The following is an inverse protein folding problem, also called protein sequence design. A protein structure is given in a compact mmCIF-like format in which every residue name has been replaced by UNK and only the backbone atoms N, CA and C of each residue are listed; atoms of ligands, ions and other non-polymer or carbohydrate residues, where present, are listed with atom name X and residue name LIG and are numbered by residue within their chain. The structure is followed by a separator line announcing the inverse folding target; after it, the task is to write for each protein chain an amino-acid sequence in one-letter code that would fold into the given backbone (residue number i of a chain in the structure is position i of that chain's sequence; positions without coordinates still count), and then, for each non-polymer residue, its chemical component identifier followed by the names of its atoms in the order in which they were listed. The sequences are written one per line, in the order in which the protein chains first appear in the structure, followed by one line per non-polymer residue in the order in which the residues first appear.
data_IF_016486081037
#
_entry.id   IF_016486081037
#
_cell.length_a   1.000
_cell.length_b   1.000
_cell.length_c   1.000
_cell.angle_alpha   90.00
_cell.angle_beta   90.00
_cell.angle_gamma   90.00
#
_symmetry.space_group_name_H-M   'P 1'
#
loop_
_entity.id
_entity.type
_entity.pdbx_description
1 polymer ?
#
# COMPACT_ATOMS: atom_id res chain seq x y z
N UNK A 1 -15.42 18.11 -32.29
CA UNK A 1 -14.01 16.87 -32.34
C UNK A 1 -14.06 16.60 -30.92
N UNK A 2 -13.44 14.58 -30.79
CA UNK A 2 -13.54 14.66 -29.15
C UNK A 2 -11.75 15.38 -28.70
N UNK A 3 -11.87 15.62 -27.93
CA UNK A 3 -10.53 16.40 -27.69
C UNK A 3 -9.40 15.48 -26.96
N UNK A 4 -9.21 13.86 -27.32
CA UNK A 4 -8.57 13.09 -27.18
C UNK A 4 -8.16 12.70 -28.33
N UNK A 5 -6.41 11.46 -27.73
CA UNK A 5 -5.66 11.45 -29.06
C UNK A 5 -5.74 9.92 -28.84
N UNK A 6 -6.57 9.37 -30.24
CA UNK A 6 -6.78 7.82 -30.21
C UNK A 6 -5.46 7.15 -30.51
N UNK A 7 -5.06 6.00 -29.75
CA UNK A 7 -4.27 4.65 -29.85
C UNK A 7 -4.66 4.04 -30.82
N UNK A 8 -3.49 3.33 -31.95
CA UNK A 8 -3.82 3.45 -32.86
C UNK A 8 -4.56 2.15 -33.51
N UNK A 9 -5.06 1.76 -32.56
CA UNK A 9 -6.22 -0.03 -32.40
C UNK A 9 -7.98 0.92 -32.45
N UNK A 10 -8.25 2.31 -32.36
CA UNK A 10 -8.83 3.36 -31.96
C UNK A 10 -10.07 2.97 -30.73
N UNK A 11 -9.39 2.11 -30.59
CA UNK A 11 -10.17 1.44 -28.74
C UNK A 11 -9.69 2.35 -27.42
N UNK A 12 -8.94 2.96 -27.29
CA UNK A 12 -8.08 3.37 -26.49
C UNK A 12 -7.82 5.05 -26.76
N UNK A 13 -8.43 5.83 -25.78
CA UNK A 13 -8.20 7.27 -25.94
C UNK A 13 -7.68 8.01 -24.96
N UNK A 14 -6.60 9.10 -24.74
CA UNK A 14 -5.86 9.58 -24.20
C UNK A 14 -6.42 11.07 -24.56
N UNK A 15 -6.81 11.87 -23.24
CA UNK A 15 -7.03 13.32 -23.27
C UNK A 15 -5.98 14.08 -22.01
N UNK A 16 -5.19 14.84 -22.56
CA UNK A 16 -4.22 15.13 -21.42
C UNK A 16 -4.26 16.93 -21.49
N UNK A 17 -5.41 17.78 -22.09
CA UNK A 17 -5.43 19.33 -22.40
C UNK A 17 -5.53 19.73 -21.24
N UNK A 18 -4.64 20.71 -20.69
CA UNK A 18 -5.01 21.44 -19.11
C UNK A 18 -5.95 22.03 -18.79
N UNK A 19 -6.57 22.39 -19.49
CA UNK A 19 -7.91 23.53 -19.69
C UNK A 19 -9.04 22.24 -19.87
N UNK A 20 -9.09 21.31 -19.81
CA UNK A 20 -10.27 20.22 -20.48
C UNK A 20 -11.15 20.21 -19.19
N UNK A 21 -12.50 20.64 -19.05
CA UNK A 21 -13.36 20.70 -17.81
C UNK A 21 -14.22 19.96 -17.51
N UNK A 22 -14.84 19.28 -18.82
CA UNK A 22 -15.56 18.19 -19.40
C UNK A 22 -15.05 16.62 -19.60
N UNK A 23 -15.74 16.25 -19.08
CA UNK A 23 -15.67 14.60 -19.99
C UNK A 23 -16.02 14.11 -21.11
N UNK A 24 -15.02 13.81 -22.00
CA UNK A 24 -15.09 13.63 -23.20
C UNK A 24 -16.02 13.12 -23.65
N UNK A 25 -17.03 13.28 -24.74
CA UNK A 25 -18.12 12.72 -25.06
C UNK A 25 -18.31 12.15 -26.47
N UNK A 26 -19.16 11.20 -27.70
CA UNK A 26 -18.89 11.29 -28.89
C UNK A 26 -17.83 10.03 -29.10
N UNK A 27 -17.50 9.39 -27.77
CA UNK A 27 -16.54 8.15 -27.39
C UNK A 27 -17.31 6.92 -28.63
N UNK A 28 -16.60 5.74 -29.19
CA UNK A 28 -17.08 4.78 -30.21
C UNK A 28 -17.75 3.71 -28.70
N UNK A 29 -18.83 3.04 -29.06
CA UNK A 29 -18.78 2.01 -28.36
C UNK A 29 -18.11 0.43 -28.38
N UNK A 30 -16.73 0.71 -29.01
CA UNK A 30 -16.14 -0.47 -28.93
C UNK A 30 -15.02 0.41 -28.43
N UNK A 31 -15.04 1.06 -27.22
CA UNK A 31 -14.03 1.97 -26.22
C UNK A 31 -13.60 0.62 -25.55
N UNK A 32 -12.02 0.62 -25.05
CA UNK A 32 -11.61 -0.18 -23.86
C UNK A 32 -11.02 0.66 -22.81
N UNK A 33 -10.33 1.53 -23.15
CA UNK A 33 -9.77 2.54 -22.35
C UNK A 33 -9.51 3.93 -22.48
N UNK A 34 -10.00 4.65 -21.41
CA UNK A 34 -9.83 6.14 -21.39
C UNK A 34 -8.84 6.61 -20.31
N UNK A 35 -8.19 7.54 -20.73
CA UNK A 35 -7.18 8.38 -19.83
C UNK A 35 -7.63 9.73 -20.19
N UNK A 36 -8.03 10.31 -18.85
CA UNK A 36 -8.65 11.67 -18.78
C UNK A 36 -7.47 11.58 -17.62
N UNK A 37 -6.09 13.05 -17.94
CA UNK A 37 -5.59 13.00 -16.84
C UNK A 37 -4.50 14.21 -17.24
N UNK A 38 -4.00 15.27 -15.58
CA UNK A 38 -3.88 16.18 -16.07
C UNK A 38 -4.19 17.57 -16.66
N UNK A 39 -5.75 17.39 -15.86
CA UNK A 39 -6.69 18.40 -16.71
C UNK A 39 -7.23 19.22 -15.48
N UNK A 40 -8.25 19.86 -16.19
CA UNK A 40 -9.22 21.47 -15.20
C UNK A 40 -10.47 20.28 -14.76
N UNK A 41 -10.42 18.97 -14.95
CA UNK A 41 -11.86 18.14 -14.60
C UNK A 41 -12.13 18.18 -13.64
N UNK A 42 -13.20 18.47 -12.97
CA UNK A 42 -13.86 18.98 -11.15
C UNK A 42 -15.05 17.91 -11.34
N UNK A 43 -15.74 17.83 -12.40
CA UNK A 43 -16.87 16.45 -12.15
C UNK A 43 -17.13 16.13 -12.95
N UNK A 44 -17.94 14.31 -12.89
CA UNK A 44 -18.45 13.84 -13.76
C UNK A 44 -20.21 13.76 -13.75
N UNK A 45 -20.56 13.67 -15.16
CA UNK A 45 -21.88 13.72 -15.04
C UNK A 45 -22.42 11.70 -14.71
N UNK A 46 -23.53 11.74 -13.98
CA UNK A 46 -23.77 10.19 -13.86
C UNK A 46 -23.74 9.11 -15.10
N UNK A 47 -23.76 9.98 -16.12
CA UNK A 47 -23.87 9.35 -17.46
C UNK A 47 -22.80 8.94 -18.42
N UNK A 48 -21.39 9.97 -17.69
CA UNK A 48 -20.37 10.15 -18.20
C UNK A 48 -19.82 8.73 -19.17
N UNK A 49 -20.15 7.41 -18.48
CA UNK A 49 -19.47 6.03 -19.19
C UNK A 49 -21.04 5.66 -19.64
N UNK A 50 -21.84 6.13 -20.09
CA UNK A 50 -23.00 5.31 -20.93
C UNK A 50 -22.61 5.17 -22.37
N UNK A 51 -23.32 3.84 -22.73
CA UNK A 51 -22.67 3.31 -24.06
C UNK A 51 -21.48 3.06 -24.14
N UNK A 52 -20.30 2.66 -23.35
CA UNK A 52 -18.98 2.42 -23.32
C UNK A 52 -18.92 0.81 -22.53
N UNK A 53 -20.01 -0.06 -23.18
CA UNK A 53 -20.03 -1.38 -22.71
C UNK A 53 -18.87 -2.15 -22.34
N UNK A 54 -17.62 -1.83 -23.15
CA UNK A 54 -16.21 -2.64 -23.03
C UNK A 54 -15.63 -2.06 -22.44
N UNK A 55 -15.64 -0.74 -21.98
CA UNK A 55 -14.77 -0.24 -20.74
C UNK A 55 -14.07 -1.17 -20.27
N UNK A 56 -12.86 -1.46 -20.00
CA UNK A 56 -11.72 -2.23 -18.69
C UNK A 56 -10.90 -1.27 -18.59
N UNK A 57 -10.59 -0.32 -18.59
CA UNK A 57 -9.53 0.46 -18.08
C UNK A 57 -10.21 1.88 -18.15
N UNK A 58 -10.42 2.97 -16.98
CA UNK A 58 -10.58 4.12 -16.60
C UNK A 58 -9.61 4.86 -16.04
N UNK A 59 -8.81 5.49 -16.42
CA UNK A 59 -7.52 6.89 -15.65
C UNK A 59 -8.03 8.22 -15.63
N UNK A 60 -7.79 9.06 -14.56
CA UNK A 60 -8.63 9.78 -14.57
C UNK A 60 -7.12 10.66 -13.17
N UNK A 61 -6.13 10.24 -13.23
CA UNK A 61 -5.13 10.71 -12.24
C UNK A 61 -5.26 12.17 -12.78
N UNK A 62 -4.79 13.24 -12.19
CA UNK A 62 -4.28 14.17 -11.79
C UNK A 62 -5.67 15.93 -12.30
N UNK A 63 -6.52 14.82 -11.68
CA UNK A 63 -7.22 15.98 -11.88
C UNK A 63 -8.23 16.79 -11.00
N UNK A 64 -9.04 17.17 -10.41
CA UNK A 64 -9.79 17.76 -9.65
C UNK A 64 -11.03 17.43 -9.24
N UNK A 65 -11.57 16.21 -9.69
CA UNK A 65 -12.43 15.47 -8.92
C UNK A 65 -12.63 15.77 -7.45
N UNK A 66 -13.43 16.33 -6.91
CA UNK A 66 -13.81 16.12 -5.34
C UNK A 66 -14.94 15.20 -4.84
N UNK A 67 -15.92 14.71 -5.69
CA UNK A 67 -16.75 13.37 -5.97
C UNK A 67 -16.68 12.84 -7.24
N UNK A 68 -17.83 11.72 -6.76
CA UNK A 68 -18.14 11.29 -7.78
C UNK A 68 -19.13 10.65 -7.52
N UNK A 69 -20.47 10.32 -8.77
CA UNK A 69 -21.70 10.07 -8.97
C UNK A 69 -21.55 8.58 -8.48
N UNK A 70 -22.81 7.86 -7.59
CA UNK A 70 -22.91 6.90 -7.05
C UNK A 70 -23.90 5.95 -8.37
N UNK A 71 -24.29 6.61 -9.36
CA UNK A 71 -24.29 5.85 -10.98
C UNK A 71 -23.44 5.41 -11.88
N UNK A 72 -21.91 5.94 -11.84
CA UNK A 72 -20.89 6.65 -13.13
C UNK A 72 -20.92 5.04 -13.39
N UNK A 73 -20.25 4.00 -12.54
CA UNK A 73 -20.00 3.16 -12.93
C UNK A 73 -20.64 2.25 -13.69
N UNK A 74 -22.07 2.01 -12.99
CA UNK A 74 -23.27 1.17 -13.77
C UNK A 74 -23.01 0.18 -14.80
N UNK A 75 -22.49 1.62 -16.21
CA UNK A 75 -22.55 0.73 -17.96
C UNK A 75 -21.39 -0.06 -17.73
N UNK A 76 -20.48 -0.19 -17.03
CA UNK A 76 -19.13 -0.64 -17.47
C UNK A 76 -18.77 -1.88 -16.24
N UNK A 77 -19.64 -2.88 -16.21
CA UNK A 77 -19.20 -3.71 -15.33
C UNK A 77 -18.23 -4.95 -15.90
N UNK A 78 -17.23 -4.35 -17.36
CA UNK A 78 -16.25 -4.69 -17.69
C UNK A 78 -15.18 -4.43 -17.06
N UNK A 79 -15.23 -3.30 -16.21
CA UNK A 79 -14.40 -2.09 -15.73
C UNK A 79 -12.80 -3.12 -14.85
N UNK A 80 -12.26 -3.19 -15.26
CA UNK A 80 -10.97 -3.54 -14.88
C UNK A 80 -9.66 -3.10 -13.95
N UNK A 81 -9.60 -2.11 -14.55
CA UNK A 81 -8.52 -0.98 -14.08
C UNK A 81 -9.68 0.97 -13.88
N UNK A 82 -9.32 0.82 -12.56
CA UNK A 82 -9.79 2.44 -11.84
C UNK A 82 -8.68 3.18 -11.52
N UNK A 83 -8.09 3.94 -11.96
CA UNK A 83 -7.04 5.07 -11.29
C UNK A 83 -7.57 6.50 -11.36
N UNK A 84 -7.71 6.47 -9.93
CA UNK A 84 -8.04 8.16 -9.66
C UNK A 84 -6.87 9.01 -8.38
N UNK A 85 -5.94 8.42 -9.00
CA UNK A 85 -4.51 8.91 -8.46
C UNK A 85 -4.82 10.57 -8.56
N UNK A 86 -4.18 11.32 -7.54
CA UNK A 86 -4.26 12.74 -7.56
C UNK A 86 -5.48 13.81 -7.78
N UNK A 87 -6.56 13.30 -7.24
CA UNK A 87 -8.19 14.48 -7.15
C UNK A 87 -8.02 14.90 -5.71
N UNK A 88 -9.12 14.96 -5.18
CA UNK A 88 -9.78 15.98 -4.49
C UNK A 88 -10.36 14.92 -3.67
N UNK A 89 -10.89 13.74 -4.07
CA UNK A 89 -11.93 12.66 -3.20
C UNK A 89 -11.83 12.61 -1.74
N UNK A 90 -13.01 12.92 -1.22
CA UNK A 90 -12.81 12.64 0.67
C UNK A 90 -13.53 11.87 1.03
N UNK A 91 -14.42 11.25 0.21
CA UNK A 91 -15.49 9.96 0.03
C UNK A 91 -15.87 9.51 -1.11
N UNK A 92 -16.27 8.29 -1.15
CA UNK A 92 -16.69 7.53 -2.07
C UNK A 92 -18.51 7.15 -1.92
N UNK A 93 -19.29 7.06 -2.92
CA UNK A 93 -20.26 6.47 -2.71
C UNK A 93 -20.53 4.70 -2.40
N UNK A 94 -21.45 4.77 -1.50
CA UNK A 94 -21.14 3.31 -1.08
C UNK A 94 -20.96 2.43 -2.17
N UNK A 95 -22.23 2.70 -2.87
CA UNK A 95 -22.31 1.46 -3.81
C UNK A 95 -21.30 1.67 -4.94
N UNK A 96 -20.93 2.60 -5.13
CA UNK A 96 -20.02 2.50 -6.65
C UNK A 96 -19.70 1.37 -6.91
N UNK A 97 -19.18 0.48 -6.59
CA UNK A 97 -18.32 -0.59 -6.64
C UNK A 97 -19.07 -2.07 -6.89
N UNK A 98 -20.27 -1.64 -6.88
CA UNK A 98 -21.76 -2.89 -6.58
C UNK A 98 -21.71 -4.14 -8.04
N UNK A 99 -21.32 -3.05 -8.87
CA UNK A 99 -21.25 -3.68 -10.52
C UNK A 99 -20.12 -3.70 -11.00
N UNK A 100 -19.00 -3.47 -10.59
CA UNK A 100 -17.88 -3.62 -11.19
C UNK A 100 -17.04 -4.78 -10.53
N UNK A 101 -17.49 -6.44 -10.24
CA UNK A 101 -16.87 -7.62 -9.67
C UNK A 101 -15.97 -7.97 -10.43
N UNK A 102 -15.59 -7.40 -11.75
CA UNK A 102 -14.15 -7.85 -11.91
C UNK A 102 -13.13 -6.82 -12.04
N UNK A 103 -13.10 -5.80 -11.09
CA UNK A 103 -11.95 -4.97 -10.71
C UNK A 103 -11.05 -5.61 -9.95
N UNK A 104 -10.03 -4.83 -10.61
CA UNK A 104 -8.64 -6.24 -10.37
C UNK A 104 -7.43 -4.63 -9.51
N UNK A 105 -7.85 -3.55 -10.55
CA UNK A 105 -6.86 -2.28 -10.14
C UNK A 105 -7.88 -1.74 -9.38
N UNK A 106 -7.60 -0.88 -8.60
CA UNK A 106 -8.20 0.31 -7.82
C UNK A 106 -6.93 1.52 -6.76
N UNK A 107 -6.49 2.28 -7.86
CA UNK A 107 -5.96 3.09 -7.52
C UNK A 107 -6.53 4.46 -7.25
N UNK A 108 -6.18 4.91 -5.60
CA UNK A 108 -6.86 6.34 -4.68
C UNK A 108 -5.99 7.10 -4.08
N UNK A 109 -5.20 6.81 -4.45
CA UNK A 109 -3.59 7.28 -4.10
C UNK A 109 -3.67 8.99 -4.21
N UNK A 110 -3.23 9.52 -3.27
CA UNK A 110 -3.30 11.45 -3.34
C UNK A 110 -4.71 11.77 -3.40
N UNK A 111 -5.84 11.59 -2.90
CA UNK A 111 -7.04 11.41 -2.27
C UNK A 111 -6.77 12.49 -0.97
N UNK A 112 -8.59 12.47 -0.65
CA UNK A 112 -8.82 13.35 0.56
C UNK A 112 -9.19 12.14 1.61
N UNK A 113 -9.49 10.77 1.46
CA UNK A 113 -9.99 9.85 2.05
C UNK A 113 -9.67 9.85 3.74
N UNK A 114 -10.70 9.71 4.42
CA UNK A 114 -10.16 10.09 5.98
C UNK A 114 -10.59 8.60 6.49
N UNK A 115 -11.75 8.01 6.27
CA UNK A 115 -12.85 7.13 6.70
C UNK A 115 -12.67 5.81 5.48
N UNK A 116 -12.87 4.71 5.76
CA UNK A 116 -12.88 3.67 4.47
C UNK A 116 -14.30 2.95 4.97
N UNK A 117 -15.02 2.67 4.16
CA UNK A 117 -16.21 2.10 4.01
C UNK A 117 -16.56 0.70 3.86
N UNK A 118 -16.15 -0.27 4.44
CA UNK A 118 -16.12 -2.03 3.96
C UNK A 118 -16.68 -2.40 3.23
N UNK A 119 -18.24 -1.58 2.79
CA UNK A 119 -19.47 -1.62 1.38
C UNK A 119 -18.44 -0.96 0.13
N UNK A 120 -17.17 -0.22 0.36
CA UNK A 120 -16.69 -0.02 -0.99
C UNK A 120 -16.52 -1.36 -1.86
N UNK A 121 -15.79 -2.86 -0.58
CA UNK A 121 -14.96 -3.74 -1.19
C UNK A 121 -15.82 -4.89 -0.79
N UNK A 122 -17.02 -4.70 -1.01
CA UNK A 122 -17.93 -6.17 -0.63
C UNK A 122 -17.95 -7.41 -1.87
N UNK A 123 -18.22 -6.21 -2.92
CA UNK A 123 -17.83 -7.13 -4.43
C UNK A 123 -16.46 -7.53 -5.15
N UNK A 124 -15.78 -7.06 -4.58
CA UNK A 124 -14.08 -7.03 -5.19
C UNK A 124 -13.28 -8.00 -5.06
N UNK A 125 -13.83 -9.41 -5.01
CA UNK A 125 -13.04 -10.36 -4.71
C UNK A 125 -12.30 -10.66 -6.06
N UNK A 126 -12.17 -10.34 -6.44
CA UNK A 126 -11.30 -10.60 -8.13
C UNK A 126 -9.69 -9.45 -7.90
N UNK A 127 -10.02 -8.48 -6.88
CA UNK A 127 -9.08 -6.55 -7.36
C UNK A 127 -7.88 -7.66 -6.30
N UNK A 128 -6.81 -7.37 -7.24
CA UNK A 128 -5.64 -7.76 -6.98
C UNK A 128 -4.39 -6.38 -6.69
N UNK A 129 -4.72 -5.24 -6.67
CA UNK A 129 -4.14 -3.94 -6.08
C UNK A 129 -5.41 -3.02 -5.67
N UNK A 130 -4.70 -2.43 -4.46
CA UNK A 130 -5.20 -1.59 -3.72
C UNK A 130 -4.47 -0.86 -3.09
N UNK A 131 -4.58 0.20 -4.36
CA UNK A 131 -3.50 1.67 -3.76
C UNK A 131 -4.04 2.64 -2.71
N UNK A 132 -4.14 3.00 -1.60
CA UNK A 132 -4.76 4.01 -0.86
C UNK A 132 -3.63 4.43 0.14
N UNK A 133 -2.72 4.99 -0.68
CA UNK A 133 -1.47 6.07 -0.28
C UNK A 133 -1.86 7.27 -0.16
N UNK A 134 -1.26 7.99 0.72
CA UNK A 134 -1.20 9.63 0.56
C UNK A 134 -2.65 10.19 0.45
N UNK A 135 -3.63 9.68 1.89
CA UNK A 135 -4.61 9.91 1.99
C UNK A 135 -4.78 10.75 3.69
N UNK A 136 -5.70 10.53 4.07
CA UNK A 136 -5.79 11.38 5.61
C UNK A 136 -6.52 10.19 6.23
N UNK A 137 -6.19 8.50 6.52
CA UNK A 137 -6.88 7.36 6.94
C UNK A 137 -6.27 7.95 8.54
N UNK A 138 -6.86 7.55 9.37
CA UNK A 138 -6.64 7.31 10.74
C UNK A 138 -6.85 6.50 11.05
N UNK A 139 -7.35 5.23 10.93
CA UNK A 139 -8.04 4.33 11.54
C UNK A 139 -8.34 3.44 9.99
N UNK A 140 -8.73 2.24 10.22
CA UNK A 140 -9.33 1.11 9.24
C UNK A 140 -10.07 -0.08 9.97
N UNK A 141 -11.34 0.00 9.69
CA UNK A 141 -12.22 -0.88 10.69
C UNK A 141 -12.02 -2.00 10.40
N UNK A 142 -12.33 -3.02 11.07
CA UNK A 142 -11.92 -4.45 11.31
C UNK A 142 -12.31 -4.86 10.40
N UNK A 143 -12.08 -6.07 9.50
CA UNK A 143 -12.80 -6.53 8.66
C UNK A 143 -13.02 -6.14 7.16
N UNK A 144 -12.70 -5.01 7.41
CA UNK A 144 -13.05 -3.49 5.96
C UNK A 144 -12.12 -4.65 4.62
N UNK A 145 -11.23 -5.40 4.76
CA UNK A 145 -10.35 -5.84 3.58
C UNK A 145 -11.04 -7.50 3.17
N UNK A 146 -11.83 -7.91 4.56
CA UNK A 146 -11.85 -9.54 4.32
C UNK A 146 -12.47 -9.89 3.06
N UNK A 147 -13.19 -9.21 2.00
CA UNK A 147 -14.05 -9.44 0.62
C UNK A 147 -12.80 -9.83 -0.26
N UNK A 148 -11.76 -9.16 0.30
CA UNK A 148 -10.76 -8.96 -0.68
C UNK A 148 -9.72 -10.41 -1.23
N UNK A 149 -10.10 -10.92 -1.22
CA UNK A 149 -9.48 -12.46 -0.90
C UNK A 149 -8.16 -12.85 -2.17
N UNK A 150 -8.36 -12.09 -3.27
CA UNK A 150 -7.39 -12.01 -4.92
C UNK A 150 -6.21 -10.87 -4.59
N UNK A 151 -6.21 -10.27 -3.24
CA UNK A 151 -5.55 -9.26 -3.63
C UNK A 151 -4.22 -9.42 -3.06
N UNK A 152 -2.98 -8.81 -4.20
CA UNK A 152 -1.29 -8.79 -4.15
C UNK A 152 -1.37 -7.98 -3.19
N UNK A 153 -1.69 -6.81 -3.31
CA UNK A 153 -0.37 -5.59 -2.91
C UNK A 153 -1.82 -4.60 -2.59
N UNK A 154 -1.74 -4.33 -0.99
CA UNK A 154 -2.30 -3.35 -0.14
C UNK A 154 -1.02 -2.22 0.38
N UNK A 155 -1.94 -1.11 -0.29
CA UNK A 155 -0.59 0.38 0.26
C UNK A 155 -1.06 1.11 1.27
N UNK A 156 -1.10 1.49 2.09
CA UNK A 156 -2.06 2.17 3.06
C UNK A 156 -0.54 3.05 3.73
N UNK A 157 0.30 3.54 2.87
CA UNK A 157 1.56 4.55 2.81
C UNK A 157 0.52 5.70 3.10
N UNK A 158 1.39 6.65 3.95
CA UNK A 158 1.82 8.10 4.07
C UNK A 158 -0.04 8.76 4.84
N UNK A 159 -0.25 7.69 5.19
CA UNK A 159 -1.86 7.94 5.92
C UNK A 159 -1.77 8.37 7.25
N UNK A 160 -2.12 8.25 8.25
CA UNK A 160 -2.46 8.89 9.46
C UNK A 160 -2.66 8.23 10.94
N UNK A 161 -2.13 6.76 10.33
CA UNK A 161 -2.62 5.39 11.43
C UNK A 161 -1.76 5.29 12.21
N UNK A 162 -2.53 5.39 13.55
CA UNK A 162 -1.69 5.23 14.97
C UNK A 162 -1.20 3.62 15.22
N UNK A 163 -2.46 2.89 14.97
CA UNK A 163 -3.05 1.85 15.37
C UNK A 163 -3.04 0.97 13.98
N UNK A 164 -2.98 -0.48 14.11
CA UNK A 164 -3.70 -1.19 13.18
C UNK A 164 -4.76 -2.22 14.18
N UNK A 165 -6.36 -2.36 13.44
CA UNK A 165 -6.77 -2.84 14.40
C UNK A 165 -7.08 -4.44 14.24
N UNK A 166 -7.48 -5.02 15.42
CA UNK A 166 -7.40 -6.41 15.45
C UNK A 166 -7.91 -6.85 14.36
N UNK A 167 -8.25 -8.15 13.78
CA UNK A 167 -8.92 -8.50 12.09
C UNK A 167 -8.75 -7.43 11.32
N UNK A 168 -8.28 -6.53 10.90
CA UNK A 168 -7.60 -5.59 9.76
C UNK A 168 -7.20 -6.61 8.57
N UNK A 169 -6.65 -7.24 9.12
CA UNK A 169 -5.80 -7.43 7.76
C UNK A 169 -6.32 -9.56 7.65
N UNK A 170 -7.59 -9.49 8.17
CA UNK A 170 -8.39 -10.87 7.77
C UNK A 170 -9.03 -10.68 6.51
N UNK A 171 -8.63 -12.03 6.01
CA UNK A 171 -9.20 -12.34 4.86
C UNK A 171 -8.28 -12.07 3.35
N UNK A 172 -7.08 -11.53 3.45
CA UNK A 172 -6.23 -11.26 2.95
C UNK A 172 -4.96 -12.57 2.48
N UNK A 173 -5.77 -13.82 2.05
CA UNK A 173 -4.92 -14.85 2.11
C UNK A 173 -3.77 -14.59 0.42
N UNK A 174 -4.21 -13.82 0.16
CA UNK A 174 -2.98 -13.83 -0.91
C UNK A 174 -2.02 -12.72 -1.07
N UNK A 175 -2.50 -11.91 -0.29
CA UNK A 175 -1.41 -10.59 0.01
C UNK A 175 -0.02 -11.01 0.07
N UNK A 176 0.46 -10.82 -0.51
CA UNK A 176 2.36 -10.79 -0.89
C UNK A 176 3.02 -9.53 -1.02
N UNK A 177 2.88 -8.57 -0.78
CA UNK A 177 2.67 -6.53 -0.06
C UNK A 177 2.07 -5.93 0.37
N UNK A 178 2.35 -5.59 1.37
CA UNK A 178 1.81 -4.54 2.79
C UNK A 178 2.74 -3.46 2.35
N UNK A 179 1.95 -2.44 2.24
CA UNK A 179 3.11 -1.11 2.90
C UNK A 179 2.73 -0.15 3.98
N UNK A 180 2.86 0.25 4.81
CA UNK A 180 2.49 0.91 6.03
C UNK A 180 3.22 1.88 6.10
N UNK A 181 4.20 2.76 5.77
CA UNK A 181 5.37 3.07 5.62
C UNK A 181 4.84 4.41 5.56
N UNK A 182 5.65 6.00 6.86
CA UNK A 182 5.05 6.75 6.69
C UNK A 182 3.60 7.26 7.45
N UNK A 183 3.46 5.91 8.26
CA UNK A 183 2.55 6.21 8.93
C UNK A 183 2.66 6.96 10.84
N UNK A 184 1.61 6.62 11.55
CA UNK A 184 1.69 6.80 12.93
C UNK A 184 2.08 5.58 14.31
N UNK A 185 2.32 4.44 13.32
CA UNK A 185 2.32 3.19 14.28
C UNK A 185 3.18 3.52 15.20
N UNK A 186 2.49 3.61 16.53
CA UNK A 186 3.59 3.24 17.98
C UNK A 186 3.83 1.53 18.04
N UNK A 187 2.73 0.56 18.12
CA UNK A 187 2.97 -0.57 18.82
C UNK A 187 2.12 -1.42 17.38
N UNK A 188 2.29 -2.72 17.90
CA UNK A 188 1.55 -3.73 16.53
C UNK A 188 0.90 -4.64 17.65
N UNK A 189 -0.10 -5.83 17.38
CA UNK A 189 -0.47 -6.53 18.14
C UNK A 189 0.38 -7.94 17.66
N UNK A 190 0.00 -8.75 18.74
CA UNK A 190 0.71 -10.21 18.28
C UNK A 190 0.52 -10.69 16.99
N UNK A 191 -1.15 -10.88 17.22
CA UNK A 191 -1.44 -11.39 15.79
C UNK A 191 -1.67 -11.10 14.42
N UNK A 192 -0.86 -9.72 14.33
CA UNK A 192 -1.07 -8.61 13.14
C UNK A 192 -1.30 -9.40 11.95
N UNK A 193 0.18 -10.20 11.89
CA UNK A 193 0.21 -10.77 10.34
C UNK A 193 -0.35 -12.10 10.38
N UNK A 194 -0.82 -13.00 11.39
CA UNK A 194 -1.00 -14.12 11.45
C UNK A 194 -2.12 -14.50 9.90
N UNK A 195 -3.13 -13.25 9.42
CA UNK A 195 -4.07 -13.54 8.45
C UNK A 195 -3.08 -13.62 6.63
N UNK A 196 -1.83 -13.57 6.95
CA UNK A 196 -1.06 -13.19 5.58
C UNK A 196 0.02 -13.78 5.58
N UNK A 197 0.01 -15.11 5.52
CA UNK A 197 1.31 -15.97 5.34
C UNK A 197 1.80 -15.83 4.56
N UNK A 198 1.36 -15.47 3.68
CA UNK A 198 1.97 -15.20 1.92
C UNK A 198 2.67 -14.14 1.51
N UNK A 199 2.77 -13.24 2.63
CA UNK A 199 3.41 -11.60 2.23
C UNK A 199 5.51 -11.57 2.37
N UNK A 200 5.37 -11.18 1.36
CA UNK A 200 6.64 -11.22 0.66
C UNK A 200 7.28 -9.75 0.78
N UNK A 201 6.85 -8.61 0.96
CA UNK A 201 7.23 -7.71 1.12
C UNK A 201 6.53 -6.85 2.34
N UNK A 202 7.06 -6.49 2.77
CA UNK A 202 6.46 -5.24 4.50
C UNK A 202 7.37 -4.43 4.47
N UNK A 203 6.84 -3.40 4.44
CA UNK A 203 6.99 -1.92 4.58
C UNK A 203 6.94 -1.70 5.80
N UNK A 204 7.57 -0.99 7.12
CA UNK A 204 7.16 -0.52 8.26
C UNK A 204 7.88 0.72 8.37
N UNK A 205 8.61 0.95 7.54
CA UNK A 205 9.99 2.30 8.22
C UNK A 205 8.70 3.90 7.97
N UNK A 206 9.43 4.49 8.68
CA UNK A 206 9.05 5.75 8.84
C UNK A 206 7.45 6.18 9.53
N UNK A 207 7.81 5.01 10.67
CA UNK A 207 6.67 5.24 11.79
C UNK A 207 7.70 5.84 13.19
N UNK A 208 6.64 5.00 14.40
CA UNK A 208 7.20 4.96 15.24
C UNK A 208 6.62 3.95 16.72
N UNK A 209 6.97 3.29 16.03
CA UNK A 209 7.48 1.81 16.55
C UNK A 209 8.49 1.58 17.70
N UNK A 210 8.22 1.44 18.73
CA UNK A 210 9.33 1.91 19.95
C UNK A 210 9.66 0.26 20.24
N UNK A 211 8.88 -1.09 20.38
CA UNK A 211 8.80 -2.38 20.81
C UNK A 211 7.95 -3.16 19.85
N UNK A 212 8.40 -4.57 18.92
CA UNK A 212 7.87 -5.12 18.69
C UNK A 212 7.10 -6.68 19.73
N UNK A 213 6.36 -6.85 19.01
CA UNK A 213 5.97 -8.09 20.30
C UNK A 213 6.75 -9.17 19.81
N UNK A 214 6.80 -10.00 20.42
CA UNK A 214 7.62 -11.55 20.28
C UNK A 214 7.14 -12.49 19.28
N UNK A 215 7.60 -12.77 18.47
CA UNK A 215 7.52 -13.52 17.68
C UNK A 215 6.31 -13.43 16.43
N UNK A 216 6.74 -11.67 16.48
CA UNK A 216 5.35 -11.06 15.47
C UNK A 216 5.57 -11.58 13.59
N UNK A 217 6.83 -11.93 13.04
CA UNK A 217 7.20 -12.31 12.00
C UNK A 217 7.03 -13.34 12.26
N UNK A 218 7.05 -14.16 13.21
CA UNK A 218 6.96 -16.03 13.22
C UNK A 218 5.54 -15.89 11.97
N UNK A 219 4.38 -15.94 11.61
CA UNK A 219 4.19 -16.20 10.57
C UNK A 219 4.27 -16.05 9.02
N UNK A 220 5.25 -15.08 9.18
CA UNK A 220 5.43 -14.63 7.76
C UNK A 220 6.70 -15.31 7.00
N UNK A 221 6.59 -16.86 7.12
CA UNK A 221 7.89 -17.43 6.54
C UNK A 221 8.39 -17.29 4.93
N UNK A 222 7.62 -16.54 4.12
CA UNK A 222 7.89 -16.15 2.59
C UNK A 222 8.33 -15.08 2.56
N UNK A 223 8.50 -14.06 4.01
CA UNK A 223 9.61 -12.61 3.44
C UNK A 223 10.35 -12.54 3.41
N UNK A 224 10.48 -11.44 1.60
CA UNK A 224 11.94 -11.46 1.22
C UNK A 224 12.24 -9.88 1.69
N UNK A 225 11.44 -9.00 2.00
CA UNK A 225 11.89 -7.94 2.48
C UNK A 225 11.09 -7.06 3.60
N UNK A 226 12.22 -7.10 4.28
CA UNK A 226 10.99 -6.05 5.80
C UNK A 226 12.04 -4.99 5.97
N UNK A 227 11.38 -3.69 5.75
CA UNK A 227 11.81 -2.23 6.06
C UNK A 227 11.69 -2.14 7.71
N UNK A 228 12.17 -1.91 8.20
CA UNK A 228 12.23 -1.06 9.70
C UNK A 228 12.75 0.02 9.85
N UNK A 229 13.36 0.76 9.22
CA UNK A 229 14.00 1.75 9.04
C UNK A 229 13.42 3.21 9.52
N UNK A 230 14.02 4.16 10.36
CA UNK A 230 13.99 4.95 10.82
C UNK A 230 11.81 5.14 11.93
N UNK A 231 12.17 3.96 12.90
CA UNK A 231 11.00 3.83 13.83
C UNK A 231 12.25 4.04 15.23
N UNK A 232 11.67 3.56 16.45
CA UNK A 232 12.54 3.65 17.85
C UNK A 232 12.81 2.68 18.21
N UNK A 233 13.24 1.24 17.46
CA UNK A 233 13.15 0.45 18.16
C UNK A 233 14.86 0.38 18.46
N UNK A 234 14.45 -0.83 20.00
CA UNK A 234 15.63 -1.04 20.54
C UNK A 234 16.13 -2.38 20.59
N UNK A 235 15.18 -3.55 19.54
CA UNK A 235 15.35 -4.47 19.67
C UNK A 235 14.64 -4.81 18.79
N UNK A 236 15.15 -6.19 18.21
CA UNK A 236 14.12 -6.81 16.90
C UNK A 236 14.57 -8.61 17.64
N UNK A 237 13.48 -9.12 16.55
CA UNK A 237 13.38 -10.59 16.97
C UNK A 237 13.32 -11.17 16.00
N UNK A 238 13.57 -12.24 15.15
CA UNK A 238 13.28 -12.75 13.47
C UNK A 238 13.26 -14.28 13.50
N UNK A 239 12.42 -14.63 13.09
CA UNK A 239 12.25 -15.95 13.02
C UNK A 239 13.83 -17.25 12.25
N UNK A 240 14.04 -18.34 12.97
CA UNK A 240 15.18 -18.86 11.91
C UNK A 240 14.38 -18.50 10.53
N UNK A 241 15.33 -18.84 10.09
CA UNK A 241 15.08 -19.11 8.44
C UNK A 241 15.78 -20.08 7.52
N UNK A 242 14.92 -20.92 6.83
CA UNK A 242 15.65 -22.07 6.44
C UNK A 242 16.09 -21.96 5.38
N UNK A 243 16.73 -22.74 5.20
CA UNK A 243 18.09 -22.12 3.58
C UNK A 243 17.67 -21.84 2.00
N UNK A 244 18.00 -20.25 2.24
CA UNK A 244 17.02 -19.91 0.94
C UNK A 244 17.89 -18.34 0.85
N UNK A 245 17.08 -17.57 -0.62
CA UNK A 245 17.52 -16.12 -0.59
C UNK A 245 17.86 -15.39 1.12
N UNK A 246 18.72 -14.34 1.18
CA UNK A 246 18.67 -13.69 2.15
C UNK A 246 17.39 -12.73 2.34
N UNK A 247 17.47 -12.30 3.47
CA UNK A 247 16.01 -11.29 3.74
C UNK A 247 16.67 -10.00 3.43
N UNK A 248 16.10 -9.53 2.89
CA UNK A 248 16.81 -7.90 2.47
C UNK A 248 15.96 -7.02 3.78
N UNK A 249 16.99 -6.43 4.65
CA UNK A 249 16.47 -5.98 5.72
C UNK A 249 17.16 -4.57 6.42
N UNK A 250 16.24 -3.75 6.08
CA UNK A 250 16.82 -1.97 6.43
C UNK A 250 16.59 -1.99 7.85
N UNK A 251 16.90 -1.69 8.58
CA UNK A 251 16.79 -1.32 10.27
C UNK A 251 17.66 -0.11 10.41
N UNK A 252 17.98 1.02 9.93
CA UNK A 252 18.82 1.86 10.05
C UNK A 252 17.79 2.97 10.38
N UNK A 253 18.34 4.11 11.18
CA UNK A 253 17.47 5.08 11.78
C UNK A 253 16.70 4.66 13.10
N UNK A 254 17.01 3.86 13.58
CA UNK A 254 16.67 3.03 14.97
C UNK A 254 17.48 3.31 16.23
N UNK A 255 17.76 3.79 17.32
CA UNK A 255 17.79 3.55 18.64
C UNK A 255 18.72 1.96 19.19
N UNK A 256 19.20 1.27 18.59
CA UNK A 256 19.53 0.00 18.75
C UNK A 256 20.11 -0.08 19.98
N UNK A 257 20.17 -0.86 21.04
CA UNK A 257 20.38 -1.99 21.77
C UNK A 257 21.29 -3.00 21.55
N UNK A 258 22.70 -2.14 21.34
CA UNK A 258 23.63 -3.50 20.89
C UNK A 258 24.16 -3.80 21.67
N UNK A 259 23.01 -5.29 22.29
CA UNK A 259 23.44 -6.34 23.25
C UNK A 259 23.74 -7.79 22.58
N UNK A 260 23.78 -8.60 23.13
CA UNK A 260 24.07 -9.93 22.80
C UNK A 260 23.19 -10.22 22.33
N UNK A 261 22.17 -10.23 22.25
CA UNK A 261 20.35 -10.49 21.22
C UNK A 261 20.18 -10.29 20.23
N UNK A 262 20.62 -8.88 20.09
CA UNK A 262 20.59 -8.12 18.74
C UNK A 262 21.59 -8.61 17.73
N UNK A 263 22.84 -8.64 18.32
CA UNK A 263 24.24 -8.72 17.80
C UNK A 263 24.29 -10.06 17.11
N UNK A 264 23.97 -11.01 17.82
CA UNK A 264 23.69 -12.38 17.14
C UNK A 264 22.29 -12.83 16.34
N UNK A 265 21.40 -12.29 16.34
CA UNK A 265 20.69 -12.34 15.54
C UNK A 265 21.14 -11.31 14.48
N UNK A 266 21.48 -10.61 13.72
CA UNK A 266 21.98 -10.01 12.78
C UNK A 266 23.53 -10.57 12.55
N UNK A 267 24.45 -11.28 12.85
CA UNK A 267 25.59 -12.07 12.66
C UNK A 267 24.65 -13.43 11.55
N UNK A 268 23.56 -13.98 12.23
CA UNK A 268 22.85 -15.00 11.26
C UNK A 268 22.43 -14.46 10.15
N UNK A 269 21.64 -13.28 10.17
CA UNK A 269 20.61 -12.80 8.96
C UNK A 269 21.49 -12.22 7.67
N UNK A 270 22.30 -11.52 7.45
CA UNK A 270 22.82 -11.15 6.62
C UNK A 270 23.97 -10.34 6.59
N UNK A 271 25.25 -10.61 5.78
CA UNK A 271 26.22 -9.52 6.02
C UNK A 271 25.78 -8.27 5.19
N UNK A 272 25.24 -8.05 4.29
CA UNK A 272 24.64 -6.60 4.04
C UNK A 272 23.93 -5.78 4.63
N UNK A 273 22.76 -6.14 5.71
CA UNK A 273 22.19 -5.40 6.27
C UNK A 273 23.13 -4.25 7.06
N UNK A 274 24.30 -4.71 7.67
CA UNK A 274 25.74 -4.09 8.04
C UNK A 274 26.35 -3.32 7.45
N UNK A 275 26.41 -2.86 6.13
CA UNK A 275 26.69 -1.34 5.06
C UNK A 275 26.22 -0.60 5.23
N UNK A 276 24.94 0.02 5.80
CA UNK A 276 24.25 0.88 6.12
C UNK A 276 24.67 2.11 6.81
N UNK A 277 25.52 2.67 6.68
CA UNK A 277 25.94 3.36 7.52
C UNK A 277 25.27 4.38 8.69
N UNK A 278 23.73 4.08 8.25
CA UNK A 278 22.43 5.45 9.73
C UNK A 278 22.32 3.95 10.65
N UNK A 279 22.98 2.65 10.39
CA UNK A 279 22.68 1.69 11.39
C UNK A 279 23.54 1.89 12.71
N UNK A 280 22.92 2.35 13.63
CA UNK A 280 23.85 2.99 14.99
C UNK A 280 23.24 2.44 16.06
N UNK A 281 24.21 2.04 17.53
CA UNK A 281 23.78 1.59 18.34
C UNK A 281 23.95 2.71 19.26
N UNK A 282 22.40 2.75 19.98
CA UNK A 282 22.34 3.49 21.07
C UNK A 282 22.70 3.81 22.15
N UNK A 283 22.75 2.16 22.87
CA UNK A 283 23.18 1.47 23.60
C UNK A 283 23.58 0.08 23.39
N UNK A 284 25.10 -0.27 24.95
CA UNK A 284 25.33 0.17 25.88
C UNK A 284 26.18 1.52 25.88
N UNK A 285 26.57 2.01 26.73
CA UNK A 285 27.28 3.96 26.32
C UNK A 285 28.77 3.34 25.59
N UNK A 286 29.04 1.67 25.90
CA UNK A 286 30.63 1.59 25.47
C UNK A 286 30.57 1.41 23.79
N UNK A 287 28.91 1.21 23.30
CA UNK A 287 28.51 1.45 21.90
C UNK A 287 27.88 2.61 20.76
N UNK A 288 27.51 3.50 21.74
CA UNK A 288 27.23 4.61 21.71
C UNK A 288 27.56 5.54 20.58
N UNK A 289 26.79 5.84 19.27
CA UNK A 289 27.11 6.20 18.11
C UNK A 289 28.13 5.33 17.53
N UNK A 290 28.43 4.28 17.66
CA UNK A 290 28.96 3.11 16.35
C UNK A 290 28.12 2.64 16.03
N UNK A 291 28.42 2.68 14.39
CA UNK A 291 27.84 1.82 13.39
C UNK A 291 27.46 -0.11 14.20
N UNK A 292 26.34 -0.37 14.03
CA UNK A 292 26.42 -1.97 14.37
C UNK A 292 26.88 -3.01 13.80
N UNK A 293 27.13 -2.54 12.95
CA UNK A 293 28.47 -3.59 11.24
C UNK A 293 29.75 -3.81 12.40
N UNK A 294 30.23 -2.24 13.03
CA UNK A 294 31.95 -2.93 13.35
C UNK A 294 31.65 -3.29 14.72
N UNK A 295 30.77 -3.27 15.39
CA UNK A 295 30.11 -3.95 17.08
C UNK A 295 29.94 -5.34 16.50
N UNK A 296 29.32 -5.85 15.49
CA UNK A 296 28.96 -6.98 15.41
C UNK A 296 30.32 -7.72 14.76
N UNK A 297 31.13 -7.41 14.49
CA UNK A 297 32.35 -8.11 13.58
C UNK A 297 33.29 -8.10 14.59
N UNK A 298 33.23 -6.77 15.09
CA UNK A 298 34.55 -7.27 16.18
C UNK A 298 35.46 -7.73 17.38
N UNK A 299 34.33 -8.62 17.70
CA UNK A 299 34.92 -9.97 18.28
C UNK A 299 34.58 -9.62 19.81
N UNK A 300 34.67 -8.41 19.93
CA UNK A 300 34.39 -7.71 21.18
C UNK A 300 33.38 -8.27 22.45
N UNK A 301 32.57 -8.78 21.71
CA UNK A 301 31.58 -8.68 22.47
C UNK A 301 31.72 -10.93 23.47
N UNK A 302 31.41 -10.47 24.62
CA UNK A 302 31.23 -11.55 25.18
C UNK A 302 30.12 -12.55 24.76
N UNK A 303 29.76 -12.21 24.01
CA UNK A 303 28.43 -13.41 23.27
C UNK A 303 28.83 -14.78 22.12
#
# INVERSE_FOLDING_TARGET
AVPCSPQPDATRFVCTEPTLSAFPTGLPPSTVAISVEFTALATLPPTALAGLPRLQELHLSSNRLAALPGALLRPVPTLRVLDLTDNLLDELPAGIFTGTSLLQHLVLRGNRLRVLQPAWFRHLAQLEWLDLAANALTEVPPMAFHPLRSLQSLDLSHNELATLAPGMLDGLKALERLNLEGNRLGTLLPATFVPVPSLRLLFLQDNKLQALPDGIFLPLRHLHVLDLARNQLRALELPPRSPGPALDLDISGNPWACECQLLALLRRVSPQLVTARDTLCASPPRYRAREVATVTWAGDTDC
#
